data_IF_799514712251
#
_entry.id   IF_799514712251
#
_cell.length_a   1.000
_cell.length_b   1.000
_cell.length_c   1.000
_cell.angle_alpha   90.00
_cell.angle_beta   90.00
_cell.angle_gamma   90.00
#
_symmetry.space_group_name_H-M   'P 1'
#
loop_
_entity.id
_entity.type
_entity.pdbx_description
1 polymer ?
#
# COMPACT_ATOMS: atom_id res chain seq x y z
N UNK A 1 -41.26 25.98 -2.02
CA UNK A 1 -40.61 25.44 -2.99
C UNK A 1 -39.04 26.20 -2.50
N UNK A 2 -38.90 27.38 -2.56
CA UNK A 2 -37.17 27.90 -2.65
C UNK A 2 -36.54 27.47 -1.32
N UNK A 3 -37.54 27.63 0.01
CA UNK A 3 -36.64 27.26 1.18
C UNK A 3 -36.26 25.71 1.63
N UNK A 4 -36.84 24.88 0.71
CA UNK A 4 -36.49 23.38 0.48
C UNK A 4 -35.61 23.05 -0.52
N UNK A 5 -35.30 24.30 -1.71
CA UNK A 5 -33.99 23.99 -2.10
C UNK A 5 -32.87 24.33 -1.50
N UNK A 6 -32.51 25.37 -0.74
CA UNK A 6 -31.86 25.78 0.18
C UNK A 6 -31.27 24.94 1.08
N UNK A 7 -32.34 24.29 1.75
CA UNK A 7 -32.21 23.20 2.95
C UNK A 7 -31.29 22.01 2.12
N UNK A 8 -31.73 21.39 1.54
CA UNK A 8 -30.93 20.78 0.50
C UNK A 8 -29.55 20.78 -0.31
N UNK A 9 -29.27 22.26 -0.38
CA UNK A 9 -28.42 23.05 -1.01
C UNK A 9 -27.16 22.56 0.27
N UNK A 10 -27.63 23.51 1.25
CA UNK A 10 -26.71 23.34 2.22
C UNK A 10 -26.30 22.08 3.16
N UNK A 11 -27.43 20.75 3.05
CA UNK A 11 -27.47 19.93 3.72
C UNK A 11 -26.12 19.39 2.53
N UNK A 12 -26.29 19.12 1.02
CA UNK A 12 -25.51 18.51 0.37
C UNK A 12 -23.97 19.35 0.63
N UNK A 13 -23.76 20.53 1.07
CA UNK A 13 -22.53 21.10 1.32
C UNK A 13 -21.89 20.52 2.46
N UNK A 14 -22.62 20.38 3.56
CA UNK A 14 -22.38 19.58 4.96
C UNK A 14 -21.73 18.35 4.68
N UNK A 15 -22.46 17.88 3.87
CA UNK A 15 -21.98 15.80 3.43
C UNK A 15 -20.78 16.15 2.67
N UNK A 16 -20.86 17.10 1.69
CA UNK A 16 -19.38 16.96 0.84
C UNK A 16 -18.06 17.52 1.73
N UNK A 17 -18.42 18.55 2.56
CA UNK A 17 -16.99 19.24 3.60
C UNK A 17 -17.00 18.03 4.38
N UNK A 18 -17.84 17.12 5.32
CA UNK A 18 -18.02 15.68 6.49
C UNK A 18 -16.73 15.05 5.77
N UNK A 19 -17.45 14.72 4.08
CA UNK A 19 -16.53 13.54 3.90
C UNK A 19 -15.07 14.15 3.12
N UNK A 20 -15.25 15.13 2.86
CA UNK A 20 -13.61 15.62 2.10
C UNK A 20 -12.24 15.62 3.50
N UNK A 21 -13.13 16.15 5.24
CA UNK A 21 -12.65 16.40 6.06
C UNK A 21 -12.21 14.98 6.85
N UNK A 22 -13.08 14.09 6.38
CA UNK A 22 -12.82 12.43 6.53
C UNK A 22 -11.51 11.70 5.84
N UNK A 23 -12.13 11.92 4.81
CA UNK A 23 -11.26 11.59 3.46
C UNK A 23 -9.57 11.98 3.86
N UNK A 24 -9.50 13.41 4.04
CA UNK A 24 -7.88 13.91 4.43
C UNK A 24 -7.31 13.64 5.78
N UNK A 25 -8.15 13.34 6.55
CA UNK A 25 -8.05 12.72 8.09
C UNK A 25 -7.27 11.25 7.80
N UNK A 26 -8.32 10.40 6.81
CA UNK A 26 -8.04 9.13 6.98
C UNK A 26 -6.20 8.98 6.05
N UNK A 27 -5.79 9.68 4.77
CA UNK A 27 -5.13 10.17 4.65
C UNK A 27 -3.84 9.69 4.88
N UNK A 28 -3.94 11.18 6.19
CA UNK A 28 -2.91 11.39 7.50
C UNK A 28 -2.76 10.33 8.35
N UNK A 29 -3.64 9.38 8.41
CA UNK A 29 -3.47 8.49 9.78
C UNK A 29 -2.96 7.17 8.59
N UNK A 30 -3.19 6.75 7.59
CA UNK A 30 -2.38 5.83 6.69
C UNK A 30 -1.05 5.95 6.72
N UNK A 31 -0.60 7.20 6.36
CA UNK A 31 0.82 7.54 6.07
C UNK A 31 1.22 7.61 7.49
N UNK A 32 0.88 8.14 8.64
CA UNK A 32 1.74 7.64 10.13
C UNK A 32 1.72 6.27 10.61
N UNK A 33 0.82 5.65 10.03
CA UNK A 33 0.77 4.20 10.24
C UNK A 33 1.62 3.43 9.46
N UNK A 34 1.85 3.70 7.99
CA UNK A 34 2.87 3.08 7.03
C UNK A 34 4.18 3.49 7.21
N UNK A 35 4.62 4.45 8.00
CA UNK A 35 5.79 4.80 8.47
C UNK A 35 6.28 3.78 9.52
N UNK A 36 5.09 4.24 10.31
CA UNK A 36 5.05 3.47 11.89
C UNK A 36 5.69 1.68 11.43
N UNK A 37 4.82 1.19 10.43
CA UNK A 37 4.75 -0.53 10.05
C UNK A 37 6.21 -0.56 9.74
N UNK A 38 7.03 -0.06 8.79
CA UNK A 38 8.03 0.13 7.88
C UNK A 38 9.50 -0.02 9.26
N UNK A 39 9.19 1.20 10.14
CA UNK A 39 9.78 1.44 11.23
C UNK A 39 10.13 -0.11 12.08
N UNK A 40 8.52 -0.64 12.66
CA UNK A 40 8.51 -1.86 13.24
C UNK A 40 9.21 -3.17 12.36
N UNK A 41 9.09 -3.20 11.25
CA UNK A 41 9.22 -4.29 10.37
C UNK A 41 10.64 -4.13 10.01
N UNK A 42 11.60 -2.95 9.78
CA UNK A 42 12.74 -2.86 10.28
C UNK A 42 13.90 -3.39 11.21
N UNK A 43 13.18 -3.56 12.38
CA UNK A 43 13.55 -3.86 13.64
C UNK A 43 13.92 -5.34 13.65
N UNK A 44 13.64 -6.03 12.68
CA UNK A 44 14.09 -7.60 12.00
C UNK A 44 15.88 -7.09 12.26
N UNK A 45 16.43 -8.31 12.68
CA UNK A 45 18.22 -8.54 11.74
C UNK A 45 17.95 -8.72 10.64
N UNK A 46 17.23 -9.10 9.82
CA UNK A 46 17.11 -9.59 8.60
C UNK A 46 16.65 -8.66 7.47
N UNK A 47 15.66 -7.81 7.58
CA UNK A 47 15.05 -7.04 6.87
C UNK A 47 14.90 -5.57 7.35
N UNK A 48 15.32 -4.61 6.27
CA UNK A 48 15.34 -3.38 6.66
C UNK A 48 14.48 -2.77 5.23
N UNK A 49 13.60 -1.81 5.65
CA UNK A 49 12.51 -1.11 4.88
C UNK A 49 13.09 -0.02 5.10
N UNK A 50 13.03 0.45 3.59
CA UNK A 50 13.55 1.94 3.49
C UNK A 50 12.50 3.07 2.31
N UNK A 51 11.64 3.69 3.21
CA UNK A 51 10.63 4.43 2.32
C UNK A 51 11.61 5.04 1.45
N UNK A 52 11.40 5.12 -0.02
CA UNK A 52 11.96 6.13 -0.73
C UNK A 52 11.40 7.58 -1.10
N UNK A 53 9.88 7.34 -1.28
CA UNK A 53 8.68 8.33 -1.72
C UNK A 53 7.39 7.99 -1.11
N UNK A 54 7.09 8.70 -0.68
CA UNK A 54 5.40 8.50 -0.36
C UNK A 54 4.90 9.95 -0.71
N UNK A 55 3.81 9.67 -1.48
CA UNK A 55 2.80 10.59 -2.64
C UNK A 55 1.63 10.48 -1.72
N UNK A 56 1.00 11.78 -0.94
CA UNK A 56 -0.42 11.61 -0.42
C UNK A 56 -0.86 12.18 -1.55
N UNK A 57 -2.18 11.28 -1.86
CA UNK A 57 -3.30 12.14 -2.69
C UNK A 57 -4.37 12.04 -1.72
N UNK A 58 -5.63 12.32 -2.32
CA UNK A 58 -7.16 12.75 -1.68
C UNK A 58 -7.75 11.39 -1.50
N UNK A 59 -7.94 10.73 -2.58
CA UNK A 59 -8.37 9.15 -2.28
C UNK A 59 -7.12 7.69 -2.01
N UNK A 60 -6.23 8.38 -2.74
CA UNK A 60 -5.17 7.27 -2.61
C UNK A 60 -3.52 8.10 -2.46
N UNK A 61 -3.14 7.05 -2.07
CA UNK A 61 -1.71 7.76 -1.95
C UNK A 61 -0.45 6.71 -2.57
N UNK A 62 0.54 6.74 -3.75
CA UNK A 62 1.35 6.07 -3.73
C UNK A 62 2.67 6.18 -2.77
N UNK A 63 3.87 4.80 -2.91
CA UNK A 63 4.86 4.78 -1.95
C UNK A 63 5.86 4.06 -2.98
N UNK A 64 6.73 4.40 -2.57
CA UNK A 64 8.11 3.49 -3.18
C UNK A 64 9.02 3.22 -1.56
N UNK A 65 9.12 1.54 -1.59
CA UNK A 65 10.06 1.47 -0.92
C UNK A 65 11.25 0.09 -1.09
N UNK A 66 12.20 0.51 -0.19
CA UNK A 66 13.08 -0.66 -0.62
C UNK A 66 13.50 -1.68 0.75
N UNK A 67 12.92 -3.07 0.22
CA UNK A 67 13.11 -3.68 1.20
C UNK A 67 14.54 -4.55 1.11
N UNK A 68 15.50 -4.18 2.16
CA UNK A 68 16.90 -4.47 2.28
C UNK A 68 16.73 -5.77 3.10
N UNK A 69 17.41 -6.79 2.09
CA UNK A 69 17.50 -8.35 2.88
C UNK A 69 19.05 -8.98 3.46
N UNK A 70 19.33 -8.56 4.92
CA UNK A 70 20.52 -8.84 5.04
C UNK A 70 20.88 -10.39 5.12
N UNK A 71 21.84 -10.84 4.71
CA UNK A 71 22.97 -12.15 4.70
C UNK A 71 22.51 -12.72 6.12
N UNK A 72 22.41 -14.12 6.52
CA UNK A 72 22.15 -14.44 8.02
C UNK A 72 23.82 -14.96 8.15
N UNK A 73 24.61 -14.94 9.52
CA UNK A 73 25.89 -15.43 9.24
C UNK A 73 25.99 -16.74 9.55
N UNK A 74 26.89 -17.27 8.90
CA UNK A 74 27.40 -18.40 7.88
C UNK A 74 27.10 -19.04 6.78
N UNK A 75 26.17 -18.34 6.17
CA UNK A 75 25.90 -18.35 4.94
C UNK A 75 26.86 -18.21 3.90
N UNK A 76 27.04 -18.74 2.26
CA UNK A 76 28.15 -18.63 2.20
C UNK A 76 28.27 -17.58 0.80
N UNK A 77 27.55 -16.41 1.15
CA UNK A 77 27.37 -15.23 0.67
C UNK A 77 27.25 -14.16 1.74
N UNK A 78 28.26 -14.49 2.73
CA UNK A 78 29.06 -13.48 3.83
C UNK A 78 28.61 -11.73 3.47
N UNK A 79 28.38 -11.05 3.91
CA UNK A 79 27.63 -9.65 3.95
C UNK A 79 27.05 -8.88 2.20
N UNK A 80 26.23 -9.84 1.36
CA UNK A 80 25.56 -9.44 0.26
C UNK A 80 24.14 -9.04 0.76
N UNK A 81 24.12 -7.67 0.98
CA UNK A 81 22.55 -6.90 1.21
C UNK A 81 21.66 -7.15 -0.07
N UNK A 82 20.68 -7.57 -0.22
CA UNK A 82 19.51 -7.92 -1.35
C UNK A 82 18.98 -6.80 -1.28
N UNK A 83 18.58 -6.05 -2.23
CA UNK A 83 17.74 -4.83 -2.25
C UNK A 83 16.67 -5.06 -3.39
N UNK A 84 15.31 -5.07 -2.93
CA UNK A 84 14.42 -5.05 -3.51
C UNK A 84 13.38 -3.86 -3.25
N UNK A 85 12.82 -3.94 -4.57
CA UNK A 85 11.96 -2.25 -4.48
C UNK A 85 10.48 -2.91 -4.38
N UNK A 86 10.28 -2.72 -3.88
CA UNK A 86 8.24 -2.37 -3.72
C UNK A 86 7.46 -1.26 -4.22
N UNK A 87 6.60 -1.02 -5.30
CA UNK A 87 6.03 0.01 -5.66
C UNK A 87 4.50 -0.30 -5.36
N UNK A 88 4.12 0.55 -4.40
CA UNK A 88 2.60 0.31 -3.11
C UNK A 88 1.82 1.49 -3.91
N UNK A 89 0.61 0.94 -4.32
CA UNK A 89 -0.21 1.72 -4.51
C UNK A 89 -1.06 1.90 -3.38
N UNK A 90 -1.42 2.86 -3.19
CA UNK A 90 -2.83 2.43 -1.56
C UNK A 90 -4.36 3.54 -1.45
N UNK A 91 -4.69 3.25 -0.92
CA UNK A 91 -6.47 3.09 -1.29
C UNK A 91 -6.21 3.35 0.15
N UNK A 92 -7.17 4.87 0.69
CA UNK A 92 -7.91 5.11 1.87
C UNK A 92 -8.90 6.40 2.07
N UNK A 93 -9.13 6.18 2.67
CA UNK A 93 -10.82 7.13 3.26
C UNK A 93 -11.50 6.36 4.08
N UNK A 94 -12.93 7.05 4.57
CA UNK A 94 -13.59 6.32 5.38
C UNK A 94 -14.18 5.20 4.70
N UNK A 95 -14.11 4.57 3.27
CA UNK A 95 -14.66 3.32 2.50
C UNK A 95 -13.80 3.74 1.02
N UNK A 96 -12.59 3.00 1.47
CA UNK A 96 -11.54 2.40 0.45
C UNK A 96 -12.12 2.42 -0.90
N UNK A 97 -12.18 2.55 -1.75
CA UNK A 97 -13.60 1.99 -3.13
C UNK A 97 -12.40 1.18 -4.08
N UNK A 98 -12.40 -0.31 -4.12
CA UNK A 98 -11.35 -0.76 -4.78
C UNK A 98 -11.85 -2.39 -4.99
N UNK A 99 -10.97 -2.98 -5.42
CA UNK A 99 -10.87 -4.41 -5.54
C UNK A 99 -9.27 -4.97 -4.25
N UNK A 100 -9.71 -6.20 -3.23
CA UNK A 100 -8.46 -6.57 -2.95
C UNK A 100 -7.99 -7.02 -3.72
N UNK A 101 -6.51 -7.55 -3.01
CA UNK A 101 -5.63 -8.92 -3.86
C UNK A 101 -6.70 -9.81 -4.33
N UNK A 102 -7.21 -10.37 -3.64
CA UNK A 102 -8.07 -11.65 -3.68
C UNK A 102 -9.15 -11.27 -5.37
N UNK A 103 -9.40 -10.07 -5.39
CA UNK A 103 -10.44 -9.44 -6.64
C UNK A 103 -11.99 -9.27 -6.09
N UNK A 104 -11.87 -9.27 -4.39
CA UNK A 104 -12.96 -9.03 -3.93
C UNK A 104 -13.16 -7.52 -3.66
N UNK A 105 -14.49 -7.16 -3.78
CA UNK A 105 -14.83 -5.63 -3.78
C UNK A 105 -14.88 -5.19 -1.99
N UNK A 106 -14.07 -4.18 -1.61
CA UNK A 106 -13.94 -3.61 -0.33
C UNK A 106 -14.74 -2.69 0.05
N UNK A 107 -15.82 -2.82 -0.47
CA UNK A 107 -17.09 -1.31 0.48
C UNK A 107 -17.02 -1.89 1.80
N UNK A 108 -16.26 -2.16 2.57
CA UNK A 108 -15.72 -2.11 3.82
C UNK A 108 -15.08 -1.26 4.76
N UNK A 109 -15.21 -0.82 6.39
CA UNK A 109 -14.51 0.30 6.22
C UNK A 109 -13.12 -0.06 6.87
N UNK A 110 -12.02 0.37 6.57
CA UNK A 110 -10.76 0.10 6.79
C UNK A 110 -10.00 1.30 6.40
N UNK A 111 -8.81 1.51 7.59
CA UNK A 111 -7.96 2.70 6.86
C UNK A 111 -7.26 2.69 6.05
N UNK A 112 -6.96 1.61 5.48
CA UNK A 112 -5.89 1.81 4.46
C UNK A 112 -6.06 0.23 3.53
N UNK A 113 -5.82 0.28 2.28
CA UNK A 113 -5.78 -1.30 1.80
C UNK A 113 -4.02 -0.51 0.31
N UNK A 114 -3.16 -1.88 0.77
CA UNK A 114 -1.79 -1.52 0.19
C UNK A 114 -2.10 -2.11 -0.77
N UNK A 115 -1.51 -2.27 -1.93
CA UNK A 115 -1.23 -3.01 -3.11
C UNK A 115 0.05 -3.21 -3.65
N UNK A 116 0.76 -4.03 -3.61
CA UNK A 116 2.64 -3.91 -3.11
C UNK A 116 2.84 -4.92 -4.36
N UNK A 117 3.49 -3.99 -5.85
CA UNK A 117 4.08 -4.57 -6.84
C UNK A 117 5.74 -4.70 -6.27
N UNK A 118 6.33 -6.02 -7.07
CA UNK A 118 7.72 -6.32 -7.00
C UNK A 118 8.62 -5.77 -7.91
N UNK A 119 9.15 -4.81 -7.86
CA UNK A 119 10.31 -3.89 -8.85
C UNK A 119 11.43 -4.50 -9.20
N UNK A 120 11.49 -5.49 -10.00
CA UNK A 120 13.70 -5.75 -10.16
C UNK A 120 14.11 -4.85 -10.34
N UNK A 121 15.40 -5.07 -10.07
CA UNK A 121 16.36 -3.97 -9.74
C UNK A 121 16.77 -3.39 -11.26
N UNK A 122 17.23 -2.23 -11.61
CA UNK A 122 17.41 -1.82 -13.00
C UNK A 122 18.24 -3.44 -13.83
N UNK A 123 19.34 -3.91 -13.42
CA UNK A 123 20.44 -4.57 -13.99
C UNK A 123 19.49 -6.26 -14.05
N UNK A 124 18.52 -6.28 -13.40
CA UNK A 124 17.95 -7.32 -13.34
C UNK A 124 16.35 -7.74 -13.96
N UNK A 125 16.15 -5.83 -14.70
CA UNK A 125 15.10 -5.98 -15.37
C UNK A 125 14.60 -6.88 -16.78
N UNK A 126 15.65 -6.56 -17.34
CA UNK A 126 15.96 -8.01 -18.86
C UNK A 126 15.26 -9.25 -18.48
N UNK A 127 16.01 -9.85 -17.44
CA UNK A 127 16.37 -11.06 -16.85
C UNK A 127 14.43 -11.48 -16.64
N UNK A 128 14.05 -10.32 -15.90
CA UNK A 128 12.77 -10.25 -15.24
C UNK A 128 11.44 -10.47 -16.06
N UNK A 129 11.90 -9.26 -17.38
CA UNK A 129 10.95 -9.63 -18.46
C UNK A 129 10.97 -10.85 -19.68
N UNK A 130 12.04 -11.78 -19.33
CA UNK A 130 12.26 -12.97 -20.01
C UNK A 130 11.54 -13.84 -18.96
N UNK A 131 11.83 -13.77 -17.67
CA UNK A 131 11.16 -14.90 -17.17
C UNK A 131 9.70 -15.09 -16.92
N UNK A 132 9.56 -13.25 -16.82
CA UNK A 132 7.46 -13.11 -17.02
C UNK A 132 7.20 -13.62 -18.51
N UNK A 133 7.87 -13.70 -18.96
CA UNK A 133 7.69 -14.09 -20.51
C UNK A 133 7.13 -15.37 -20.49
N UNK A 134 8.58 -16.33 -20.24
CA UNK A 134 8.12 -17.74 -20.06
C UNK A 134 7.36 -18.15 -18.86
N UNK A 135 7.11 -17.44 -17.84
CA UNK A 135 6.30 -18.17 -16.10
C UNK A 135 5.02 -16.85 -15.96
N UNK A 136 4.13 -16.69 -16.72
CA UNK A 136 3.34 -15.05 -16.87
C UNK A 136 3.00 -15.09 -15.30
N UNK A 137 2.58 -15.96 -14.39
CA UNK A 137 2.40 -16.00 -12.93
C UNK A 137 3.23 -15.29 -11.97
N UNK A 138 4.43 -15.27 -12.57
CA UNK A 138 5.54 -14.12 -12.01
C UNK A 138 5.41 -12.76 -11.59
N UNK A 139 4.95 -12.43 -12.69
CA UNK A 139 4.46 -11.21 -13.07
C UNK A 139 3.34 -10.93 -12.62
N UNK A 140 2.87 -11.93 -12.10
CA UNK A 140 1.08 -11.67 -10.98
C UNK A 140 1.12 -11.86 -10.10
N UNK A 141 2.04 -12.03 -9.47
CA UNK A 141 2.36 -12.13 -7.88
C UNK A 141 2.21 -11.01 -7.51
N UNK A 142 1.30 -10.79 -6.33
CA UNK A 142 0.69 -9.89 -5.82
C UNK A 142 0.64 -9.91 -4.41
N UNK A 143 1.04 -8.78 -3.56
CA UNK A 143 0.68 -8.45 -2.24
C UNK A 143 -0.48 -7.31 -1.95
N UNK A 144 -0.79 -7.94 -1.43
CA UNK A 144 -2.16 -6.97 -0.61
C UNK A 144 -2.36 -6.71 0.93
N UNK A 145 -1.57 -5.90 1.33
CA UNK A 145 -2.10 -5.67 2.84
C UNK A 145 -3.22 -4.64 2.95
N UNK A 146 -4.39 -5.08 3.82
CA UNK A 146 -5.50 -4.87 4.52
C UNK A 146 -4.59 -4.17 5.95
N UNK A 147 -4.86 -2.30 5.81
CA UNK A 147 -4.96 -1.79 7.54
C UNK A 147 -6.34 -1.45 8.14
N UNK A 148 -6.57 -1.86 9.11
CA UNK A 148 -8.13 -1.65 10.27
C UNK A 148 -7.98 -0.77 10.78
N UNK A 149 -8.83 -0.42 10.97
CA UNK A 149 -9.37 0.40 11.92
C UNK A 149 -8.21 1.08 13.21
N UNK A 150 -7.76 -0.29 13.73
CA UNK A 150 -7.38 -0.78 15.01
C UNK A 150 -5.68 -0.37 14.86
N UNK A 151 -5.37 0.40 13.80
CA UNK A 151 -4.21 -0.07 13.33
C UNK A 151 -3.51 -1.74 12.99
N UNK A 152 -4.45 -2.32 12.98
CA UNK A 152 -3.75 -3.58 13.09
C UNK A 152 -3.56 -3.90 11.92
N UNK A 153 -2.69 -4.92 10.55
CA UNK A 153 -2.53 -5.40 9.48
C UNK A 153 -2.51 -6.73 9.33
N UNK A 154 -2.84 -7.20 7.60
CA UNK A 154 -3.73 -8.12 7.57
C UNK A 154 -2.83 -8.38 5.88
N UNK A 155 -1.92 -9.52 5.73
CA UNK A 155 -1.38 -9.03 4.41
C UNK A 155 -2.11 -10.72 4.13
N UNK A 156 -2.33 -10.56 2.37
CA UNK A 156 -2.23 -11.68 1.42
C UNK A 156 -1.56 -11.47 0.72
N UNK A 157 -0.79 -12.22 0.72
CA UNK A 157 0.24 -12.67 -0.36
C UNK A 157 -0.52 -13.88 -1.43
N UNK A 158 -0.62 -13.14 -2.70
CA UNK A 158 -1.31 -14.31 -3.47
C UNK A 158 -0.23 -14.66 -4.39
N UNK A 159 -0.20 -15.72 -4.68
CA UNK A 159 0.62 -16.79 -5.78
C UNK A 159 -0.55 -17.07 -6.62
N UNK A 160 -0.41 -16.67 -7.97
CA UNK A 160 -1.28 -17.02 -8.55
C UNK A 160 -1.33 -19.06 -9.20
#
# INVERSE_FOLDING_TARGET
MKKGIIVIVVLLVLVVCLWGGATYYFGMKTEQQYQTLLQKASQSRYFTFVNQSYERGFLGSKARTVMEVHSVPGAAADNQTIKITLDQAITHGPFPIGKSGNGESQFKPVMAVVDTKFVPSPDAQGQFKELTAQVPEIGAIRDTTTLYLDGNGVEYFVVP
#
